data_IF_612621606155
#
_entry.id   IF_612621606155
#
_cell.length_a   1.000
_cell.length_b   1.000
_cell.length_c   1.000
_cell.angle_alpha   90.00
_cell.angle_beta   90.00
_cell.angle_gamma   90.00
#
_symmetry.space_group_name_H-M   'P 1'
#
loop_
_entity.id
_entity.type
_entity.pdbx_description
1 polymer ?
#
# COMPACT_ATOMS: atom_id res chain seq x y z
N UNK A 1 10.98 12.11 -13.93
CA UNK A 1 10.24 11.98 -12.68
C UNK A 1 11.03 11.91 -11.70
N UNK A 2 10.59 13.15 -10.64
CA UNK A 2 11.19 13.14 -9.13
C UNK A 2 11.42 12.25 -8.55
N UNK A 3 12.51 12.27 -7.61
CA UNK A 3 12.97 11.15 -6.86
C UNK A 3 12.25 10.83 -6.16
N UNK A 4 11.66 11.91 -5.27
CA UNK A 4 10.77 11.79 -4.07
C UNK A 4 9.14 10.68 -4.62
N UNK A 5 8.53 11.41 -5.88
CA UNK A 5 7.89 10.31 -6.66
C UNK A 5 8.46 8.90 -7.02
N UNK A 6 9.31 9.01 -7.17
CA UNK A 6 9.70 7.49 -7.39
C UNK A 6 9.95 6.81 -5.93
N UNK A 7 10.32 7.37 -4.81
CA UNK A 7 10.59 6.47 -3.39
C UNK A 7 8.48 6.59 -3.24
N UNK A 8 7.80 7.11 -3.43
CA UNK A 8 6.68 6.83 -3.01
C UNK A 8 5.88 5.71 -4.09
N UNK A 9 5.97 5.60 -5.45
CA UNK A 9 5.57 4.44 -5.93
C UNK A 9 6.34 3.11 -5.03
N UNK A 10 7.28 3.61 -4.93
CA UNK A 10 8.11 2.16 -4.07
C UNK A 10 7.74 1.66 -2.95
N UNK A 11 7.30 2.24 -2.40
CA UNK A 11 5.90 2.69 -0.81
C UNK A 11 4.82 1.87 -0.88
N UNK A 12 4.20 2.38 -2.19
CA UNK A 12 2.52 1.82 -2.47
C UNK A 12 2.84 0.31 -3.04
N UNK A 13 3.77 -0.15 -3.90
CA UNK A 13 4.45 -1.68 -4.03
C UNK A 13 4.16 -2.27 -3.00
N UNK A 14 4.90 -1.33 -1.99
CA UNK A 14 5.36 -2.44 -0.68
C UNK A 14 3.81 -2.02 -0.14
N UNK A 15 3.31 -1.74 -0.15
CA UNK A 15 1.69 -1.84 0.25
C UNK A 15 0.64 -2.43 -0.20
N UNK A 16 0.58 -2.69 -1.10
CA UNK A 16 -0.15 -3.61 -2.33
C UNK A 16 0.43 -4.73 -1.82
N UNK A 17 1.72 -5.02 -1.90
CA UNK A 17 2.51 -6.70 -1.73
C UNK A 17 2.01 -7.72 -0.26
N UNK A 18 1.87 -6.32 0.64
CA UNK A 18 1.52 -6.88 1.91
C UNK A 18 0.32 -7.11 2.26
N UNK A 19 -0.42 -6.37 1.19
CA UNK A 19 -2.32 -6.79 1.02
C UNK A 19 -2.55 -7.97 0.35
N UNK A 20 -1.75 -7.63 -1.01
CA UNK A 20 -2.19 -9.04 -1.83
C UNK A 20 -1.60 -10.29 -0.77
N UNK A 21 -0.22 -10.30 -0.27
CA UNK A 21 0.16 -11.39 0.61
C UNK A 21 -0.78 -11.98 1.49
N UNK A 22 -1.48 -11.21 2.36
CA UNK A 22 -2.50 -11.27 3.57
C UNK A 22 -3.44 -12.06 2.72
N UNK A 23 -4.29 -11.37 1.93
CA UNK A 23 -5.30 -12.17 0.93
C UNK A 23 -5.03 -13.43 0.69
N UNK A 24 -3.63 -13.69 0.07
CA UNK A 24 -3.26 -15.19 -0.20
C UNK A 24 -3.12 -16.18 0.80
N UNK A 25 -2.45 -15.50 1.78
CA UNK A 25 -2.43 -16.74 2.68
C UNK A 25 -3.41 -16.72 3.64
N UNK A 26 -4.29 -16.16 4.01
CA UNK A 26 -5.73 -15.97 4.58
C UNK A 26 -6.97 -17.11 3.41
N UNK A 27 -6.42 -17.13 2.44
CA UNK A 27 -6.87 -18.00 0.82
C UNK A 27 -6.47 -19.63 1.31
N UNK A 28 -5.25 -19.11 1.34
CA UNK A 28 -4.54 -20.83 1.66
C UNK A 28 -4.78 -22.15 2.24
N UNK A 29 -5.08 -21.00 4.09
CA UNK A 29 -5.15 -21.20 5.44
C UNK A 29 -6.91 -21.75 4.85
N UNK A 30 -7.88 -21.22 4.28
CA UNK A 30 -8.82 -21.46 4.28
C UNK A 30 -9.51 -22.74 3.19
N UNK A 31 -8.47 -22.59 2.40
CA UNK A 31 -8.75 -23.73 1.10
C UNK A 31 -8.75 -25.06 1.86
N UNK A 32 -7.99 -25.66 2.96
CA UNK A 32 -8.26 -26.85 3.43
C UNK A 32 -9.46 -27.09 4.77
N UNK A 33 -9.77 -25.71 5.04
CA UNK A 33 -10.69 -25.69 6.39
C UNK A 33 -12.45 -25.59 5.64
N UNK A 34 -12.61 -24.72 4.37
CA UNK A 34 -13.73 -24.58 3.38
C UNK A 34 -14.16 -25.80 3.17
N UNK A 35 -15.73 -25.65 3.17
CA UNK A 35 -16.69 -26.82 2.75
C UNK A 35 -17.62 -26.21 2.10
N UNK A 36 -18.30 -26.50 0.69
CA UNK A 36 -19.64 -26.52 0.27
C UNK A 36 -20.51 -25.40 1.40
N UNK A 37 -20.89 -25.59 2.62
CA UNK A 37 -21.82 -25.43 3.58
C UNK A 37 -21.06 -24.00 4.89
N UNK A 38 -20.07 -23.98 4.40
CA UNK A 38 -19.19 -22.86 5.45
C UNK A 38 -17.73 -22.14 4.56
N UNK A 39 -18.29 -20.80 5.23
CA UNK A 39 -16.97 -20.49 4.55
C UNK A 39 -15.84 -20.09 5.65
N UNK A 40 -14.60 -20.13 6.05
CA UNK A 40 -13.94 -19.80 7.11
C UNK A 40 -13.15 -18.83 6.76
N UNK A 41 -13.00 -18.18 5.38
CA UNK A 41 -11.80 -16.86 4.86
C UNK A 41 -11.53 -15.54 5.95
N UNK A 42 -13.08 -15.27 6.13
CA UNK A 42 -12.62 -14.21 7.02
C UNK A 42 -11.97 -14.38 9.01
N UNK A 43 -12.61 -15.69 8.91
CA UNK A 43 -11.46 -15.85 10.30
C UNK A 43 -9.99 -16.04 9.87
N UNK A 44 -9.65 -17.22 8.63
CA UNK A 44 -8.18 -16.99 8.59
C UNK A 44 -8.15 -15.72 8.02
N UNK A 45 -8.98 -14.95 7.57
CA UNK A 45 -7.85 -13.52 7.24
C UNK A 45 -7.74 -12.45 8.42
N UNK A 46 -8.20 -13.05 9.43
CA UNK A 46 -8.47 -11.97 11.09
C UNK A 46 -6.92 -12.63 11.71
N UNK A 47 -7.10 -14.06 11.58
CA UNK A 47 -5.46 -14.68 11.80
C UNK A 47 -4.38 -14.37 11.49
N UNK A 48 -4.16 -13.96 9.90
CA UNK A 48 -3.00 -13.81 9.32
C UNK A 48 -2.31 -12.48 10.28
N UNK A 49 -3.35 -11.89 10.88
CA UNK A 49 -2.73 -10.99 12.05
C UNK A 49 -2.71 -9.11 11.70
N UNK A 50 -2.50 -8.96 13.05
CA UNK A 50 -2.67 -7.46 12.61
C UNK A 50 -1.62 -7.00 12.51
N UNK A 51 -0.51 -7.41 12.32
CA UNK A 51 1.07 -7.10 12.10
C UNK A 51 1.02 -6.89 10.28
N UNK A 52 0.55 -7.37 9.43
CA UNK A 52 0.86 -6.98 8.24
C UNK A 52 0.14 -6.04 7.93
N UNK A 53 -1.08 -5.95 8.51
CA UNK A 53 -2.14 -5.00 8.20
C UNK A 53 -1.58 -3.57 8.91
N UNK A 54 -0.59 -3.51 9.90
CA UNK A 54 -0.11 -1.95 10.28
C UNK A 54 1.01 -1.77 9.42
N UNK A 55 1.67 -2.85 9.00
CA UNK A 55 3.19 -2.37 8.38
C UNK A 55 2.81 -1.89 6.75
N UNK A 56 1.13 -2.87 6.03
CA UNK A 56 0.41 -2.23 5.07
C UNK A 56 0.14 -0.78 5.34
N UNK A 57 -0.26 -0.78 6.22
CA UNK A 57 -0.88 0.78 6.76
C UNK A 57 0.34 1.87 6.42
N UNK A 58 1.33 1.78 7.49
CA UNK A 58 2.38 2.28 7.40
C UNK A 58 3.08 2.86 5.84
N UNK A 59 3.41 1.73 5.48
CA UNK A 59 3.72 1.65 4.19
C UNK A 59 3.32 2.59 2.98
N UNK A 60 1.95 2.51 3.15
CA UNK A 60 1.08 3.51 2.53
C UNK A 60 0.86 4.69 2.96
N UNK A 61 0.95 5.33 4.48
CA UNK A 61 1.01 6.12 4.45
C UNK A 61 2.56 7.10 4.44
N UNK A 62 3.54 6.12 4.32
CA UNK A 62 4.49 6.76 3.55
C UNK A 62 4.47 7.31 2.45
N UNK A 63 4.35 6.06 1.45
CA UNK A 63 4.03 6.59 -0.01
C UNK A 63 3.35 7.53 -0.31
N UNK A 64 1.94 8.09 0.88
CA UNK A 64 1.39 9.30 0.53
C UNK A 64 2.21 10.48 0.79
N UNK A 65 3.08 10.29 2.03
CA UNK A 65 3.48 11.47 1.96
C UNK A 65 4.55 11.85 1.29
N UNK A 66 5.54 11.14 0.71
CA UNK A 66 6.52 11.77 -0.55
C UNK A 66 5.81 11.92 -1.48
N UNK A 67 4.35 11.05 -1.86
CA UNK A 67 3.86 11.65 -3.25
C UNK A 67 3.57 13.26 -3.18
N UNK A 68 2.65 13.39 -2.18
CA UNK A 68 2.52 14.50 -1.90
C UNK A 68 2.97 15.92 -1.60
N UNK A 69 4.40 15.81 -1.20
CA UNK A 69 5.86 16.52 -1.33
C UNK A 69 6.40 16.48 -2.45
N UNK A 70 6.21 15.34 -3.52
CA UNK A 70 6.96 15.10 -4.83
C UNK A 70 6.03 16.17 -5.61
N UNK A 71 4.99 16.36 -5.68
CA UNK A 71 3.99 16.72 -6.44
C UNK A 71 4.28 18.69 -5.48
N UNK A 72 4.22 18.74 -4.88
CA UNK A 72 3.94 19.94 -3.86
C UNK A 72 4.93 20.78 -4.15
N UNK A 73 6.69 20.09 -4.80
CA UNK A 73 7.46 20.98 -5.33
C UNK A 73 7.92 20.67 -6.24
N UNK A 74 7.19 20.11 -7.44
CA UNK A 74 7.10 19.83 -8.59
C UNK A 74 6.42 21.38 -9.27
N UNK A 75 5.07 21.80 -8.22
CA UNK A 75 4.11 22.60 -8.68
C UNK A 75 4.80 24.30 -7.87
N UNK A 76 5.46 24.21 -7.01
CA UNK A 76 6.22 25.24 -6.58
C UNK A 76 7.07 25.79 -7.54
N UNK A 77 7.77 24.57 -7.72
CA UNK A 77 8.69 24.94 -8.64
C UNK A 77 9.05 25.62 -10.44
N UNK A 78 7.98 24.76 -10.72
CA UNK A 78 6.61 25.33 -12.18
C UNK A 78 6.26 26.35 -12.37
N UNK A 79 5.77 26.79 -11.08
CA UNK A 79 5.18 28.13 -10.89
C UNK A 79 6.24 29.40 -10.81
N UNK A 80 7.66 29.38 -10.04
CA UNK A 80 8.48 30.23 -10.23
C UNK A 80 9.40 30.37 -11.19
N UNK A 81 9.42 29.18 -12.39
CA UNK A 81 9.83 29.38 -13.58
C UNK A 81 8.90 30.58 -14.23
N UNK A 82 7.76 30.10 -14.37
CA UNK A 82 6.79 30.80 -15.13
C UNK A 82 7.02 32.70 -15.11
N UNK A 83 7.18 33.06 -14.40
CA UNK A 83 7.15 34.32 -13.24
C UNK A 83 8.55 34.77 -13.83
N UNK A 84 9.51 33.96 -13.90
CA UNK A 84 10.69 34.70 -14.28
C UNK A 84 10.47 35.09 -15.73
N UNK A 85 9.72 34.62 -16.90
CA UNK A 85 9.68 35.12 -18.13
C UNK A 85 8.74 36.37 -18.21
#
# INVERSE_FOLDING_TARGET
MNNRIKISFFFFSIAAFLLATKHITAAIISSNINTERVNYYEGSYDIVGWGITAWTMLSFIIGLIFFIHGIWVAYIVQNMQHNKQ
#
